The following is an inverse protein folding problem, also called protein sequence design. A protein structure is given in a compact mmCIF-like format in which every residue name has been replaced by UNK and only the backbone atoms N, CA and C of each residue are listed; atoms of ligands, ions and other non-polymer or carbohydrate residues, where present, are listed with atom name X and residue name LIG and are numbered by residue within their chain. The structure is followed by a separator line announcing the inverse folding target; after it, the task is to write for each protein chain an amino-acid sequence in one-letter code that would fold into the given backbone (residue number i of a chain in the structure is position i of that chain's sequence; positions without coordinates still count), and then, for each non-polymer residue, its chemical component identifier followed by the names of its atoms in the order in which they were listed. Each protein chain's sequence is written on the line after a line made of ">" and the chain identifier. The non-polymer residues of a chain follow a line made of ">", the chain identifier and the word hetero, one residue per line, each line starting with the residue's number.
data_IF_961021952262
#
_entry.id   IF_961021952262
#
_cell.length_a   1.000
_cell.length_b   1.000
_cell.length_c   1.000
_cell.angle_alpha   90.00
_cell.angle_beta   90.00
_cell.angle_gamma   90.00
#
_symmetry.space_group_name_H-M   'P 1'
#
loop_
_entity.id
_entity.type
_entity.pdbx_description
1 polymer ?
#
# COMPACT_ATOMS: atom_id res chain seq x y z
N UNK A 1 -61.40 -40.47 -43.02
CA UNK A 1 -62.82 -40.08 -42.75
C UNK A 1 -63.17 -40.23 -41.44
N UNK A 2 -63.13 -39.15 -40.70
CA UNK A 2 -65.23 -38.58 -39.95
C UNK A 2 -64.90 -37.49 -39.62
N UNK A 3 -65.70 -36.93 -40.30
CA UNK A 3 -66.64 -35.95 -39.81
C UNK A 3 -67.49 -35.69 -39.26
N UNK A 4 -67.97 -34.90 -38.31
CA UNK A 4 -69.35 -34.65 -37.87
C UNK A 4 -69.27 -34.96 -36.15
N UNK A 5 -68.86 -34.03 -35.15
CA UNK A 5 -69.87 -33.63 -34.63
C UNK A 5 -69.63 -32.56 -33.38
N UNK A 6 -69.65 -31.29 -33.56
CA UNK A 6 -69.90 -30.17 -32.30
C UNK A 6 -70.38 -28.62 -32.93
N UNK A 7 -71.52 -28.52 -33.20
CA UNK A 7 -72.06 -27.61 -33.39
C UNK A 7 -72.65 -27.20 -31.56
N UNK A 8 -72.62 -26.14 -30.91
CA UNK A 8 -73.18 -25.76 -29.57
C UNK A 8 -71.75 -24.82 -29.34
N UNK A 9 -71.44 -24.19 -29.80
CA UNK A 9 -70.46 -22.91 -29.00
C UNK A 9 -70.62 -21.69 -29.19
N UNK A 10 -72.15 -21.48 -30.36
CA UNK A 10 -71.80 -20.33 -30.73
C UNK A 10 -73.10 -19.32 -29.95
N UNK A 11 -73.15 -18.37 -28.74
CA UNK A 11 -74.28 -18.31 -28.26
C UNK A 11 -73.99 -17.72 -26.69
N UNK A 12 -72.64 -17.49 -26.28
CA UNK A 12 -72.69 -17.23 -25.09
C UNK A 12 -71.78 -15.83 -25.16
N UNK A 13 -71.83 -15.19 -25.72
CA UNK A 13 -71.08 -13.72 -25.63
C UNK A 13 -71.89 -12.32 -26.03
N UNK A 14 -72.83 -12.30 -24.82
CA UNK A 14 -73.45 -10.95 -24.45
C UNK A 14 -74.47 -11.49 -23.65
N UNK A 15 -73.67 -10.82 -22.45
CA UNK A 15 -74.67 -9.95 -21.01
C UNK A 15 -74.29 -10.76 -19.52
N UNK A 16 -73.44 -10.24 -19.10
CA UNK A 16 -72.65 -10.22 -17.58
C UNK A 16 -71.74 -8.73 -17.25
N UNK A 17 -72.67 -8.28 -16.53
CA UNK A 17 -71.45 -6.89 -15.96
C UNK A 17 -71.74 -5.68 -16.35
N UNK A 18 -73.12 -5.19 -15.66
CA UNK A 18 -73.46 -3.73 -15.16
C UNK A 18 -74.58 -4.17 -14.20
N UNK A 19 -73.72 -3.90 -12.94
CA UNK A 19 -74.58 -3.05 -11.87
C UNK A 19 -74.36 -3.46 -10.38
N UNK A 20 -74.24 -2.32 -9.43
CA UNK A 20 -74.21 -2.40 -8.32
C UNK A 20 -73.16 -3.03 -7.16
N UNK A 21 -72.65 -2.97 -6.10
CA UNK A 21 -72.83 -1.52 -5.79
C UNK A 21 -71.00 -0.85 -4.62
N UNK A 22 -70.73 0.17 -4.66
CA UNK A 22 -69.85 1.15 -3.97
C UNK A 22 -69.50 0.19 -2.92
N UNK A 23 -68.03 0.35 -2.63
CA UNK A 23 -67.46 0.61 -1.13
C UNK A 23 -65.94 0.92 -1.19
N UNK A 24 -66.13 2.30 -1.07
CA UNK A 24 -64.93 3.46 -0.63
C UNK A 24 -63.91 3.02 0.67
N UNK A 25 -62.57 2.28 0.04
CA UNK A 25 -61.75 2.64 0.69
C UNK A 25 -60.36 2.69 -0.08
N UNK A 26 -59.75 4.02 0.25
CA UNK A 26 -58.57 4.39 -0.31
C UNK A 26 -56.93 3.33 -0.77
N UNK A 27 -57.26 2.87 -1.27
CA UNK A 27 -55.89 2.52 -1.98
C UNK A 27 -55.05 3.53 -2.66
N UNK A 28 -54.27 4.01 -2.05
CA UNK A 28 -52.84 5.20 -2.91
C UNK A 28 -52.51 3.93 -3.88
N UNK A 29 -52.33 4.53 -4.89
CA UNK A 29 -51.78 4.29 -6.21
C UNK A 29 -50.56 3.62 -5.86
N UNK A 30 -50.41 2.15 -6.23
CA UNK A 30 -48.74 1.78 -6.17
C UNK A 30 -48.02 2.12 -7.02
N UNK A 31 -47.44 3.52 -6.41
CA UNK A 31 -46.01 4.32 -6.95
C UNK A 31 -44.90 3.38 -7.06
N UNK A 32 -44.99 2.46 -8.21
CA UNK A 32 -43.93 2.02 -8.51
C UNK A 32 -42.72 2.72 -9.43
N UNK A 33 -42.04 3.49 -8.18
CA UNK A 33 -41.39 4.30 -8.61
C UNK A 33 -40.22 3.11 -8.96
N UNK A 34 -38.88 3.20 -9.47
CA UNK A 34 -37.77 2.26 -10.01
C UNK A 34 -36.86 3.72 -8.63
N UNK A 35 -36.99 2.80 -7.56
CA UNK A 35 -35.87 3.02 -6.62
C UNK A 35 -34.23 3.13 -6.88
N UNK A 36 -34.36 5.04 -7.38
CA UNK A 36 -32.62 4.94 -7.98
C UNK A 36 -31.90 5.48 -6.44
N UNK A 37 -31.38 3.94 -6.00
CA UNK A 37 -30.07 3.72 -5.01
C UNK A 37 -29.25 2.69 -5.69
N UNK A 38 -29.16 2.57 -6.76
CA UNK A 38 -28.03 2.26 -7.41
C UNK A 38 -26.64 2.69 -7.59
N UNK A 39 -26.51 3.79 -7.47
CA UNK A 39 -25.59 4.73 -7.80
C UNK A 39 -24.53 4.78 -6.30
N UNK A 40 -25.13 4.73 -5.02
CA UNK A 40 -24.78 4.79 -4.26
C UNK A 40 -23.85 3.83 -3.85
N UNK A 41 -24.40 2.64 -3.73
CA UNK A 41 -23.66 0.96 -3.43
C UNK A 41 -22.39 1.00 -4.44
N UNK A 42 -22.66 1.20 -5.89
CA UNK A 42 -21.89 0.69 -6.75
C UNK A 42 -20.53 1.74 -6.81
N UNK A 43 -20.61 3.24 -5.90
CA UNK A 43 -19.62 3.85 -6.15
C UNK A 43 -18.91 3.62 -4.71
N UNK A 44 -19.50 3.30 -3.43
CA UNK A 44 -18.90 3.18 -2.25
C UNK A 44 -18.29 1.79 -2.39
N UNK A 45 -18.54 0.78 -3.09
CA UNK A 45 -17.63 -0.50 -3.76
C UNK A 45 -16.50 -0.47 -4.72
N UNK A 46 -16.60 0.63 -5.15
CA UNK A 46 -16.09 0.92 -6.28
C UNK A 46 -14.88 1.69 -5.55
N UNK A 47 -14.85 2.59 -4.70
CA UNK A 47 -13.33 3.41 -3.74
C UNK A 47 -13.53 2.21 -2.41
N UNK A 48 -13.95 1.25 -1.83
CA UNK A 48 -13.02 0.21 -1.55
C UNK A 48 -12.22 -0.68 -2.44
N UNK A 49 -12.83 -1.28 -3.27
CA UNK A 49 -11.87 -1.69 -3.93
C UNK A 49 -10.54 -1.37 -4.68
N UNK A 50 -10.29 0.26 -4.69
CA UNK A 50 -9.46 1.10 -5.33
C UNK A 50 -8.58 1.06 -3.81
N UNK A 51 -9.24 1.21 -2.77
CA UNK A 51 -8.58 0.98 -1.40
C UNK A 51 -7.58 0.07 -1.37
N UNK A 52 -8.39 -1.38 -1.31
CA UNK A 52 -7.89 -2.03 -1.02
C UNK A 52 -6.54 -2.15 -2.09
N UNK A 53 -6.71 -2.26 -3.36
CA UNK A 53 -5.60 -1.97 -4.61
C UNK A 53 -4.44 -1.45 -4.45
N UNK A 54 -4.58 -0.14 -3.66
CA UNK A 54 -3.52 0.61 -3.32
C UNK A 54 -2.83 -0.02 -2.11
N UNK A 55 -3.85 -0.22 -1.41
CA UNK A 55 -3.12 -0.74 0.17
C UNK A 55 -2.47 -2.20 -0.18
N UNK A 56 -2.55 -2.89 -1.33
CA UNK A 56 -2.19 -4.13 -1.33
C UNK A 56 -0.75 -3.82 -2.45
N UNK A 57 -0.71 -2.64 -3.50
CA UNK A 57 0.51 -2.91 -3.79
C UNK A 57 1.78 -2.07 -3.35
N UNK A 58 1.14 -0.69 -2.20
CA UNK A 58 1.95 -0.29 -1.00
C UNK A 58 2.45 -1.34 -0.24
N UNK A 59 1.50 -2.25 0.11
CA UNK A 59 1.83 -3.77 1.08
C UNK A 59 3.17 -4.39 0.16
N UNK A 60 2.90 -4.63 -0.61
CA UNK A 60 3.97 -5.20 -2.06
C UNK A 60 5.14 -4.69 -1.90
N UNK A 61 5.56 -3.72 -2.11
CA UNK A 61 6.50 -2.78 -2.29
C UNK A 61 7.10 -1.94 -1.26
N UNK A 62 6.80 -2.17 -0.16
CA UNK A 62 7.08 -1.88 1.42
C UNK A 62 8.05 -3.32 1.53
N UNK A 63 7.26 -4.58 1.39
CA UNK A 63 7.98 -5.54 1.73
C UNK A 63 8.88 -5.97 0.30
N UNK A 64 9.13 -5.36 -0.65
CA UNK A 64 10.01 -5.78 -1.60
C UNK A 64 11.33 -4.67 -1.20
N UNK A 65 11.31 -3.53 -0.91
CA UNK A 65 12.25 -2.61 -0.50
C UNK A 65 12.70 -3.30 1.43
N UNK A 66 12.04 -3.88 1.84
CA UNK A 66 12.58 -4.79 2.93
C UNK A 66 13.63 -5.72 3.00
N UNK A 67 12.74 -6.52 1.67
CA UNK A 67 13.56 -7.82 1.48
C UNK A 67 14.75 -7.16 0.83
N UNK A 68 15.28 -6.54 -0.29
CA UNK A 68 16.17 -5.85 -0.69
C UNK A 68 16.98 -5.02 0.53
N UNK A 69 16.61 -4.81 1.27
CA UNK A 69 17.51 -4.06 2.37
C UNK A 69 18.02 -4.85 3.31
N UNK A 70 16.81 -5.87 4.02
CA UNK A 70 17.86 -6.93 4.65
C UNK A 70 19.11 -7.99 4.07
N UNK A 71 18.49 -8.03 2.85
CA UNK A 71 19.71 -9.21 1.50
C UNK A 71 20.94 -8.47 1.67
N UNK A 72 20.81 -6.67 1.15
CA UNK A 72 21.79 -6.36 1.39
C UNK A 72 22.77 -6.08 2.72
N UNK A 73 22.14 -5.50 3.69
CA UNK A 73 22.49 -5.53 4.76
C UNK A 73 23.20 -7.05 5.61
N UNK A 74 22.93 -8.08 5.44
CA UNK A 74 23.00 -9.49 5.29
C UNK A 74 24.42 -9.85 4.81
N UNK A 75 24.64 -9.37 3.50
CA UNK A 75 25.27 -9.93 2.14
C UNK A 75 27.01 -8.50 2.64
N UNK A 76 26.63 -7.53 3.10
CA UNK A 76 27.67 -6.36 3.35
C UNK A 76 28.27 -6.88 4.64
N UNK A 77 27.77 -8.18 5.79
CA UNK A 77 28.13 -8.38 6.99
C UNK A 77 28.91 -9.55 6.54
N UNK A 78 29.09 -10.33 5.38
CA UNK A 78 29.38 -11.21 4.82
C UNK A 78 28.67 -12.87 5.42
N UNK A 79 27.34 -12.54 6.09
CA UNK A 79 26.50 -13.70 5.70
C UNK A 79 25.40 -13.70 4.64
N UNK A 80 24.91 -15.24 4.38
CA UNK A 80 24.25 -15.61 3.73
C UNK A 80 22.71 -14.96 4.19
N UNK A 81 22.37 -14.91 3.47
CA UNK A 81 21.00 -13.85 2.96
C UNK A 81 20.08 -15.31 3.42
N UNK A 82 19.94 -16.04 2.86
CA UNK A 82 19.37 -17.23 2.45
C UNK A 82 19.18 -18.28 3.66
N UNK A 83 20.25 -18.22 4.27
CA UNK A 83 20.05 -18.89 6.07
C UNK A 83 19.21 -18.32 6.96
N UNK A 84 18.81 -17.05 6.93
CA UNK A 84 18.16 -15.67 7.77
C UNK A 84 16.45 -15.52 7.43
N UNK A 85 15.76 -16.59 6.44
CA UNK A 85 14.46 -16.47 6.36
C UNK A 85 13.51 -14.95 7.60
N UNK A 86 13.27 -14.10 6.97
CA UNK A 86 12.70 -13.37 7.75
C UNK A 86 11.20 -13.65 7.89
N UNK A 87 10.46 -13.44 8.61
CA UNK A 87 9.07 -13.40 8.77
C UNK A 87 8.24 -12.24 7.41
N UNK A 88 7.13 -12.68 6.97
CA UNK A 88 6.94 -11.09 6.07
C UNK A 88 6.47 -9.81 6.41
N UNK A 89 6.05 -9.83 7.63
CA UNK A 89 5.80 -8.82 8.78
C UNK A 89 6.79 -8.21 9.02
N UNK A 90 7.82 -8.86 9.47
CA UNK A 90 9.57 -7.96 9.56
C UNK A 90 10.04 -7.08 8.51
N UNK A 91 9.48 -7.92 7.50
CA UNK A 91 9.95 -7.25 6.22
C UNK A 91 9.12 -5.94 5.69
N UNK A 92 8.09 -6.17 5.98
CA UNK A 92 7.34 -5.16 5.88
C UNK A 92 7.70 -3.58 6.39
N UNK A 93 7.55 -4.25 7.82
CA UNK A 93 8.32 -3.06 8.55
C UNK A 93 9.41 -2.51 8.49
N UNK A 94 10.38 -3.22 8.20
CA UNK A 94 11.81 -3.03 7.33
C UNK A 94 11.37 -1.76 6.30
N UNK A 95 10.74 -2.37 5.27
CA UNK A 95 10.13 -1.43 4.03
C UNK A 95 9.79 -0.27 4.51
N UNK A 96 9.35 0.55 5.56
CA UNK A 96 8.44 1.23 6.20
C UNK A 96 10.05 2.17 6.75
N UNK A 97 10.79 1.64 6.85
CA UNK A 97 12.10 2.22 7.52
C UNK A 97 12.82 2.68 6.53
N UNK A 98 12.87 1.85 5.16
CA UNK A 98 13.36 2.89 4.25
C UNK A 98 13.19 3.39 3.65
N UNK A 99 11.62 3.67 3.26
CA UNK A 99 10.61 5.06 3.32
C UNK A 99 10.92 5.86 3.51
N UNK A 100 11.15 5.96 5.06
CA UNK A 100 10.59 7.08 6.17
C UNK A 100 12.52 7.88 5.89
N UNK A 101 13.02 6.70 6.26
CA UNK A 101 14.70 7.98 5.75
C UNK A 101 15.18 7.73 4.60
N UNK A 102 15.03 6.72 3.73
CA UNK A 102 15.21 7.26 2.37
C UNK A 102 14.41 7.64 1.45
N UNK A 103 13.40 7.37 1.59
CA UNK A 103 12.09 7.63 0.38
C UNK A 103 11.58 8.95 0.29
N UNK A 104 11.86 9.90 1.06
CA UNK A 104 11.94 11.36 0.65
C UNK A 104 12.72 12.09 -0.39
N UNK A 105 13.52 11.58 -0.44
CA UNK A 105 14.97 12.29 -1.37
C UNK A 105 14.74 11.61 -2.84
N UNK A 106 14.55 10.33 -2.56
CA UNK A 106 14.34 10.11 -3.89
C UNK A 106 12.50 9.89 -4.87
N UNK A 107 11.87 10.79 -3.68
CA UNK A 107 10.48 11.11 -4.40
C UNK A 107 10.65 12.61 -4.78
N UNK A 108 11.45 12.95 -4.50
CA UNK A 108 12.03 14.29 -5.18
C UNK A 108 12.68 14.51 -6.62
N UNK A 109 13.49 13.49 -7.18
CA UNK A 109 14.22 13.23 -8.20
C UNK A 109 12.87 12.89 -9.43
N UNK A 110 11.44 11.90 -9.05
CA UNK A 110 10.61 11.66 -9.76
C UNK A 110 10.12 12.88 -10.64
N UNK A 111 9.72 12.86 -11.63
CA UNK A 111 9.87 14.20 -12.87
C UNK A 111 7.81 14.00 -12.61
N UNK A 112 7.35 14.33 -11.59
CA UNK A 112 5.76 14.63 -10.99
C UNK A 112 4.77 15.16 -12.70
N UNK A 113 5.20 16.30 -12.85
CA UNK A 113 5.00 17.04 -14.17
C UNK A 113 4.25 16.01 -15.03
N UNK A 114 5.34 15.03 -15.79
CA UNK A 114 5.09 14.23 -16.43
C UNK A 114 4.26 12.75 -16.06
N UNK A 115 4.45 12.47 -15.13
CA UNK A 115 3.22 11.63 -14.16
C UNK A 115 1.80 11.82 -14.00
N UNK A 116 1.69 13.00 -13.83
CA UNK A 116 0.66 13.53 -13.89
C UNK A 116 0.01 13.94 -15.15
N UNK A 117 0.66 14.26 -16.64
CA UNK A 117 -0.09 13.98 -17.78
C UNK A 117 -0.07 12.94 -18.10
N UNK A 118 0.52 11.84 -18.09
CA UNK A 118 0.55 10.32 -18.36
C UNK A 118 -0.40 9.95 -17.68
N UNK A 119 -0.78 10.34 -16.68
CA UNK A 119 -2.37 9.95 -15.79
C UNK A 119 -3.42 10.13 -16.04
N UNK A 120 -3.62 11.76 -16.60
CA UNK A 120 -4.34 12.74 -17.26
C UNK A 120 -5.07 11.82 -18.38
N UNK A 121 -3.90 11.49 -19.49
CA UNK A 121 -3.75 10.74 -20.97
C UNK A 121 -4.37 9.78 -20.59
N UNK A 122 -4.32 8.53 -19.74
CA UNK A 122 -4.97 7.53 -19.21
C UNK A 122 -6.34 7.36 -18.88
N UNK A 123 -6.68 8.21 -17.68
CA UNK A 123 -7.86 8.79 -17.70
C UNK A 123 -9.25 9.36 -18.03
N UNK A 124 -8.54 10.32 -19.21
CA UNK A 124 -8.80 10.87 -20.51
C UNK A 124 -9.63 9.77 -21.57
N UNK A 125 -8.20 8.66 -21.93
CA UNK A 125 -8.56 7.28 -22.59
C UNK A 125 -10.16 6.49 -21.87
N UNK A 126 -10.09 6.56 -20.69
CA UNK A 126 -11.28 5.53 -19.98
C UNK A 126 -12.42 6.48 -20.06
N UNK A 127 -12.77 7.91 -19.93
CA UNK A 127 -13.35 8.44 -19.69
C UNK A 127 -14.25 8.86 -20.98
N UNK A 128 -13.32 8.68 -22.17
CA UNK A 128 -14.33 8.32 -23.79
C UNK A 128 -14.37 7.08 -24.00
N UNK A 129 -14.08 6.47 -23.82
CA UNK A 129 -14.16 4.70 -23.68
C UNK A 129 -15.83 4.42 -23.29
N UNK A 130 -16.17 5.04 -22.44
CA UNK A 130 -17.49 4.90 -21.54
C UNK A 130 -16.92 4.58 -20.27
N UNK A 131 -16.26 4.80 -19.64
CA UNK A 131 -15.90 4.41 -18.23
C UNK A 131 -17.39 5.10 -17.61
N UNK A 132 -17.67 4.79 -16.21
CA UNK A 132 -19.11 4.68 -15.67
C UNK A 132 -19.07 6.44 -14.70
N UNK A 133 -18.07 7.28 -15.88
CA UNK A 133 -17.80 8.77 -15.28
C UNK A 133 -19.17 9.24 -16.10
N UNK A 134 -19.67 10.15 -15.37
CA UNK A 134 -20.87 11.79 -15.56
C UNK A 134 -20.24 12.49 -16.06
N UNK A 135 -19.05 12.56 -17.58
CA UNK A 135 -19.48 13.76 -18.32
C UNK A 135 -20.08 13.46 -19.65
N UNK A 136 -21.33 14.31 -19.95
CA UNK A 136 -21.78 14.57 -21.58
C UNK A 136 -20.59 15.04 -22.01
N UNK A 137 -19.35 14.88 -22.79
CA UNK A 137 -18.58 14.87 -23.70
C UNK A 137 -18.98 15.49 -25.20
N UNK A 138 -19.29 16.29 -25.67
CA UNK A 138 -19.35 16.41 -27.04
C UNK A 138 -19.41 15.42 -27.95
N UNK A 139 -18.17 14.80 -27.77
CA UNK A 139 -17.52 13.48 -28.36
C UNK A 139 -18.47 12.43 -28.31
N UNK A 140 -18.91 12.18 -27.05
CA UNK A 140 -19.84 10.98 -26.66
C UNK A 140 -20.88 11.32 -27.22
N UNK A 141 -21.93 12.13 -27.34
CA UNK A 141 -23.10 12.60 -27.83
C UNK A 141 -22.31 12.52 -29.44
N UNK A 142 -21.96 12.71 -30.28
CA UNK A 142 -21.06 12.71 -31.73
C UNK A 142 -21.06 10.70 -31.70
N UNK A 143 -20.50 10.40 -30.90
CA UNK A 143 -20.53 8.94 -31.03
C UNK A 143 -21.59 7.69 -30.88
N UNK A 144 -22.97 8.62 -30.12
CA UNK A 144 -24.08 8.28 -29.93
C UNK A 144 -25.00 8.29 -31.15
N UNK A 145 -24.66 9.49 -32.05
CA UNK A 145 -25.58 9.25 -32.87
C UNK A 145 -25.27 8.29 -34.20
N UNK A 146 -23.99 7.72 -33.90
CA UNK A 146 -23.86 7.25 -34.84
C UNK A 146 -24.41 5.10 -34.99
N UNK A 147 -24.66 4.44 -36.06
CA UNK A 147 -25.70 3.39 -35.88
C UNK A 147 -24.58 2.09 -35.28
N UNK A 148 -25.85 1.25 -34.77
CA UNK A 148 -24.60 0.17 -33.90
C UNK A 148 -23.60 -0.61 -34.65
N UNK A 149 -23.49 -0.58 -35.29
CA UNK A 149 -23.25 -1.20 -36.31
C UNK A 149 -21.37 -0.91 -36.31
N UNK A 150 -21.84 0.66 -36.61
CA UNK A 150 -20.23 1.61 -36.61
C UNK A 150 -19.74 1.48 -34.67
N UNK A 151 -20.83 2.28 -33.93
CA UNK A 151 -20.27 2.51 -33.09
C UNK A 151 -19.94 1.28 -31.88
N UNK A 152 -20.19 -0.09 -32.32
CA UNK A 152 -19.75 -1.40 -31.19
C UNK A 152 -18.18 -1.43 -31.42
N UNK A 153 -17.86 -1.58 -32.94
CA UNK A 153 -16.41 -1.76 -33.10
C UNK A 153 -15.41 -0.53 -32.13
N UNK A 154 -15.69 0.82 -32.63
CA UNK A 154 -15.45 2.08 -32.39
C UNK A 154 -14.92 2.03 -30.68
N UNK A 155 -15.96 1.83 -29.86
CA UNK A 155 -16.15 1.37 -28.30
C UNK A 155 -15.19 0.13 -28.08
N UNK A 156 -15.48 -0.78 -28.44
CA UNK A 156 -14.42 -1.96 -28.41
C UNK A 156 -12.80 -2.04 -28.47
N UNK A 157 -12.63 -0.95 -29.77
CA UNK A 157 -11.29 -0.85 -29.70
C UNK A 157 -10.90 0.34 -28.69
N UNK A 158 -12.13 1.52 -28.83
CA UNK A 158 -11.22 2.33 -27.70
C UNK A 158 -11.28 2.13 -25.81
N UNK A 159 -11.85 1.20 -25.70
CA UNK A 159 -11.79 0.63 -24.48
C UNK A 159 -10.91 -0.75 -24.26
N UNK A 160 -9.92 -1.51 -25.67
CA UNK A 160 -9.23 -2.09 -25.46
C UNK A 160 -8.05 -1.48 -25.39
N UNK A 161 -7.84 -0.36 -25.92
CA UNK A 161 -7.04 0.76 -26.51
C UNK A 161 -6.51 1.58 -24.82
N UNK A 162 -7.74 1.95 -24.39
CA UNK A 162 -7.92 2.40 -23.20
C UNK A 162 -7.44 1.46 -21.71
N UNK A 163 -7.85 -0.17 -21.97
CA UNK A 163 -7.45 -0.68 -20.92
C UNK A 163 -6.02 -1.16 -21.00
N UNK A 164 -5.72 -1.08 -22.56
CA UNK A 164 -3.63 -1.65 -22.68
C UNK A 164 -3.04 -0.09 -22.05
N UNK A 165 -3.43 0.86 -22.60
CA UNK A 165 -2.84 2.36 -22.03
C UNK A 165 -2.77 2.39 -20.49
N UNK A 166 -3.70 1.92 -19.87
CA UNK A 166 -3.78 2.00 -18.59
C UNK A 166 -3.06 0.85 -18.05
N UNK A 167 -2.77 -0.59 -18.47
CA UNK A 167 -2.19 -1.45 -18.20
C UNK A 167 -0.54 -1.16 -18.38
N UNK A 168 -0.25 -0.34 -19.36
CA UNK A 168 1.16 -0.05 -19.64
C UNK A 168 1.58 0.86 -18.80
N UNK A 169 0.85 1.77 -18.51
CA UNK A 169 1.01 3.30 -17.40
C UNK A 169 1.39 2.69 -16.33
N UNK A 170 0.12 1.75 -15.60
CA UNK A 170 0.47 0.82 -14.09
C UNK A 170 1.59 -0.24 -14.08
N UNK A 171 1.93 -0.36 -15.60
CA UNK A 171 3.07 -1.32 -15.15
C UNK A 171 4.38 -0.39 -15.19
N UNK A 172 4.47 0.51 -16.12
CA UNK A 172 5.53 1.72 -15.86
C UNK A 172 5.66 2.55 -14.41
N UNK A 173 4.49 2.62 -13.96
CA UNK A 173 4.40 3.42 -12.39
C UNK A 173 4.92 2.34 -11.43
N UNK A 174 4.56 1.04 -11.50
CA UNK A 174 5.26 -0.06 -10.86
C UNK A 174 6.38 0.02 -10.97
N UNK A 175 6.69 -0.29 -11.86
CA UNK A 175 8.37 -0.58 -12.64
C UNK A 175 9.35 0.59 -11.72
N UNK A 176 8.69 1.87 -12.30
CA UNK A 176 9.49 2.75 -11.32
C UNK A 176 9.80 3.08 -9.88
N UNK A 177 8.68 2.57 -9.16
CA UNK A 177 8.36 2.44 -8.15
C UNK A 177 9.11 1.44 -7.16
N UNK A 178 9.26 0.22 -7.97
CA UNK A 178 10.18 -0.68 -7.45
C UNK A 178 11.25 -0.40 -7.56
N UNK A 179 12.14 0.38 -9.07
CA UNK A 179 13.06 0.67 -8.96
C UNK A 179 13.57 1.64 -7.94
N UNK A 180 12.73 2.66 -7.41
CA UNK A 180 13.29 3.57 -6.28
C UNK A 180 13.22 2.92 -5.08
N UNK A 181 12.43 2.01 -4.92
CA UNK A 181 12.26 1.45 -3.61
C UNK A 181 13.74 0.01 -3.21
N UNK A 182 13.88 -0.08 -4.31
CA UNK A 182 15.01 -1.32 -4.56
C UNK A 182 16.26 -0.51 -4.15
N UNK A 183 16.37 0.82 -4.96
CA UNK A 183 17.84 1.72 -4.78
C UNK A 183 17.54 2.20 -3.24
N UNK A 184 16.45 2.76 -3.00
CA UNK A 184 16.78 2.76 -1.46
C UNK A 184 17.17 2.41 -0.55
N UNK A 185 16.39 0.50 -0.92
CA UNK A 185 16.78 -0.49 0.36
C UNK A 185 18.48 -0.74 0.26
N UNK A 186 19.07 -1.13 -0.87
CA UNK A 186 20.01 -1.16 -1.02
C UNK A 186 21.09 -0.32 -0.44
N UNK A 187 20.95 0.98 -0.50
CA UNK A 187 21.50 2.19 0.52
C UNK A 187 21.25 1.99 1.75
N UNK A 188 20.05 1.82 2.17
CA UNK A 188 19.42 1.74 3.55
C UNK A 188 20.37 0.83 4.30
N UNK A 189 20.51 -1.09 3.60
CA UNK A 189 20.90 -1.71 4.04
C UNK A 189 22.34 -1.70 4.20
N UNK A 190 23.24 -1.21 3.12
CA UNK A 190 24.10 -0.75 3.25
C UNK A 190 25.29 0.05 3.80
N UNK A 191 24.06 1.28 4.37
CA UNK A 191 24.62 1.87 5.56
C UNK A 191 24.76 1.82 6.99
N UNK A 192 23.58 0.46 7.12
CA UNK A 192 23.20 0.04 8.24
C UNK A 192 24.29 -0.98 8.43
N UNK A 193 24.62 -2.10 7.73
CA UNK A 193 25.87 -2.85 7.55
C UNK A 193 27.27 -2.07 7.84
N UNK A 194 27.12 -0.78 7.07
CA UNK A 194 28.34 -0.39 7.70
C UNK A 194 29.07 0.37 9.18
N UNK A 195 27.46 0.93 9.54
CA UNK A 195 27.13 1.75 10.99
C UNK A 195 27.60 0.33 11.97
N UNK A 196 27.06 -0.83 11.69
CA UNK A 196 27.09 -2.20 12.68
C UNK A 196 28.40 -2.46 12.86
N UNK A 197 29.39 -2.29 11.20
CA UNK A 197 30.42 -3.00 11.12
C UNK A 197 31.54 -2.02 11.65
N UNK A 198 31.34 -0.78 11.64
CA UNK A 198 32.72 0.48 12.28
C UNK A 198 32.05 0.16 13.28
N UNK A 199 31.05 -0.21 14.20
CA UNK A 199 30.79 -0.11 15.71
C UNK A 199 31.48 -0.81 16.38
N UNK A 200 31.50 -2.46 15.58
CA UNK A 200 32.24 -3.72 15.94
C UNK A 200 33.86 -3.83 16.25
N UNK A 201 34.18 -3.26 15.12
CA UNK A 201 35.36 -3.14 15.02
C UNK A 201 36.07 -2.15 15.66
N UNK A 202 35.75 -1.42 16.29
CA UNK A 202 36.08 -0.39 17.57
C UNK A 202 35.69 -1.17 18.80
N UNK A 203 35.14 -2.37 18.54
CA UNK A 203 35.50 -3.47 19.87
C UNK A 203 34.08 -2.54 21.13
N UNK A 204 32.84 -1.98 20.51
CA UNK A 204 31.68 -1.14 21.05
C UNK A 204 30.20 -1.91 20.54
N UNK A 205 30.33 -3.20 21.18
CA UNK A 205 29.42 -4.35 21.39
C UNK A 205 28.02 -3.68 21.93
N UNK A 206 27.12 -3.32 20.70
CA UNK A 206 25.47 -2.56 21.44
C UNK A 206 24.78 -3.48 23.01
N UNK A 207 25.27 -5.19 22.65
CA UNK A 207 24.48 -5.77 23.62
C UNK A 207 25.37 -7.32 24.02
N UNK A 208 26.42 -7.03 25.49
CA UNK A 208 27.46 -8.13 25.38
C UNK A 208 26.41 -9.36 25.39
N UNK A 209 26.64 -10.45 24.82
CA UNK A 209 25.61 -12.03 25.18
C UNK A 209 27.15 -12.97 25.64
N UNK A 210 26.92 -13.66 26.35
CA UNK A 210 28.02 -14.79 26.26
C UNK A 210 26.67 -16.33 25.68
N UNK A 211 27.73 -16.87 25.34
CA UNK A 211 26.98 -17.89 24.19
C UNK A 211 27.65 -19.56 25.09
N UNK A 212 27.09 -20.30 25.56
CA UNK A 212 27.20 -21.05 26.11
C UNK A 212 26.61 -22.74 25.55
N UNK A 213 27.26 -23.82 25.53
CA UNK A 213 26.56 -24.95 25.16
C UNK A 213 26.96 -25.92 26.53
N UNK A 214 26.10 -26.24 26.91
CA UNK A 214 26.58 -26.98 28.30
C UNK A 214 26.56 -26.18 29.09
N UNK A 215 27.96 -26.92 29.77
CA UNK A 215 28.86 -26.36 30.22
C UNK A 215 30.28 -25.31 29.93
N UNK A 216 30.41 -25.15 28.68
CA UNK A 216 31.21 -24.51 27.95
C UNK A 216 30.87 -23.55 27.01
N UNK A 217 31.79 -22.51 27.41
CA UNK A 217 31.81 -21.19 27.39
C UNK A 217 32.08 -21.09 25.70
N UNK A 218 31.69 -20.67 24.54
CA UNK A 218 31.89 -20.59 23.26
C UNK A 218 32.56 -19.21 22.73
N UNK A 219 32.24 -17.98 23.26
CA UNK A 219 32.57 -16.75 23.33
C UNK A 219 31.32 -15.87 24.01
N UNK A 220 31.97 -14.40 23.74
CA UNK A 220 31.08 -13.29 24.24
C UNK A 220 31.22 -12.67 22.84
N UNK A 221 29.70 -11.91 22.78
CA UNK A 221 29.47 -11.04 21.20
C UNK A 221 28.25 -10.26 21.31
N UNK A 222 27.93 -9.61 20.35
CA UNK A 222 27.08 -9.24 20.17
C UNK A 222 26.03 -10.02 19.25
N UNK A 223 24.52 -10.63 19.07
CA UNK A 223 23.61 -11.24 18.44
C UNK A 223 23.46 -10.05 16.97
N UNK A 224 23.75 -10.62 15.97
CA UNK A 224 23.40 -9.84 14.69
C UNK A 224 21.97 -10.35 14.22
N UNK A 225 21.57 -11.35 14.07
CA UNK A 225 20.34 -12.35 13.44
C UNK A 225 20.18 -14.03 14.27
N UNK A 226 19.26 -13.82 14.35
CA UNK A 226 19.00 -15.33 14.73
C UNK A 226 17.63 -15.84 13.95
N UNK A 227 18.22 -17.23 13.68
CA UNK A 227 16.44 -18.18 13.14
C UNK A 227 16.42 -19.18 14.22
N UNK A 228 15.80 -20.26 13.39
CA UNK A 228 15.29 -21.61 14.29
C UNK A 228 16.86 -22.51 14.72
N UNK A 229 17.31 -22.45 13.58
CA UNK A 229 18.50 -23.59 13.00
C UNK A 229 20.08 -22.68 13.36
N UNK A 230 20.17 -21.26 13.47
CA UNK A 230 21.20 -20.81 13.13
C UNK A 230 21.26 -19.26 14.00
N UNK A 231 22.36 -18.97 14.34
CA UNK A 231 22.73 -17.82 15.13
C UNK A 231 23.55 -17.32 14.23
N UNK A 232 23.58 -15.96 13.80
CA UNK A 232 24.87 -15.07 13.17
C UNK A 232 25.33 -13.48 14.52
N UNK A 233 26.16 -14.08 14.54
CA UNK A 233 27.01 -13.34 15.73
C UNK A 233 28.29 -12.92 15.92
N UNK A 234 28.57 -12.18 16.37
CA UNK A 234 29.76 -11.09 16.03
C UNK A 234 30.75 -11.44 17.66
N UNK A 235 31.91 -12.30 17.42
CA UNK A 235 32.84 -12.67 18.18
C UNK A 235 33.56 -11.45 18.95
N UNK A 236 33.65 -11.04 20.20
CA UNK A 236 34.48 -9.72 20.48
C UNK A 236 35.44 -10.20 21.12
N UNK A 237 35.90 -12.00 21.25
CA UNK A 237 37.11 -12.14 21.84
C UNK A 237 38.09 -12.47 20.44
N UNK A 238 37.55 -12.89 19.10
CA UNK A 238 38.26 -13.19 17.94
C UNK A 238 37.86 -12.18 16.87
N UNK A 239 36.80 -11.01 17.06
CA UNK A 239 36.79 -10.13 16.26
C UNK A 239 36.31 -10.33 14.99
N UNK A 240 35.42 -11.52 15.02
CA UNK A 240 34.91 -12.17 13.93
C UNK A 240 33.67 -12.06 13.58
N UNK A 241 32.56 -12.21 12.65
CA UNK A 241 31.42 -12.85 12.62
C UNK A 241 31.26 -14.62 12.40
N UNK A 242 30.51 -14.91 13.14
CA UNK A 242 30.04 -16.38 13.35
C UNK A 242 28.36 -16.31 13.25
N UNK A 243 28.77 -17.95 12.38
CA UNK A 243 27.67 -18.16 11.98
C UNK A 243 27.44 -19.70 12.82
N UNK A 244 26.38 -20.19 13.99
CA UNK A 244 26.45 -21.10 14.48
C UNK A 244 25.21 -21.80 14.62
N UNK A 245 25.18 -23.09 14.81
CA UNK A 245 23.65 -23.76 15.26
C UNK A 245 22.88 -23.39 16.14
N UNK A 246 22.34 -23.24 16.38
CA UNK A 246 20.78 -22.53 17.65
C UNK A 246 21.18 -24.04 18.76
N UNK A 247 20.76 -25.74 18.48
CA UNK A 247 20.97 -26.66 18.93
C UNK A 247 21.97 -26.63 20.31
N UNK A 248 21.48 -26.65 21.03
CA UNK A 248 21.98 -26.65 22.92
C UNK A 248 23.08 -25.27 23.15
N UNK A 249 22.56 -24.16 22.04
CA UNK A 249 23.25 -23.13 22.82
C UNK A 249 22.26 -22.63 23.95
N UNK A 250 23.29 -21.92 24.61
CA UNK A 250 22.67 -21.04 25.85
C UNK A 250 22.59 -19.62 26.01
N UNK A 251 21.84 -18.84 25.49
CA UNK A 251 22.43 -16.81 25.71
C UNK A 251 22.08 -16.56 27.40
N UNK A 252 23.19 -16.33 27.68
CA UNK A 252 23.34 -15.56 29.21
C UNK A 252 23.41 -13.70 28.78
N UNK A 253 22.93 -13.58 29.29
CA UNK A 253 23.13 -11.73 29.14
C UNK A 253 23.65 -11.04 31.42
N UNK A 254 24.90 -10.79 31.51
CA UNK A 254 25.02 -10.79 32.14
C UNK A 254 24.39 -9.33 33.13
N UNK A 255 23.64 -9.22 33.96
CA UNK A 255 23.16 -8.12 34.59
C UNK A 255 24.29 -7.48 35.67
N UNK A 256 24.82 -6.58 34.46
CA UNK A 256 25.58 -5.90 35.34
C UNK A 256 25.76 -4.55 35.00
N UNK A 257 26.29 -3.00 36.02
CA UNK A 257 25.81 -2.09 35.37
C UNK A 257 26.31 -1.78 34.10
N UNK A 258 25.05 -1.34 33.07
CA UNK A 258 25.50 -1.10 31.89
C UNK A 258 26.55 -0.12 31.47
N UNK A 259 27.81 -0.66 30.66
CA UNK A 259 28.47 0.51 30.20
C UNK A 259 27.42 0.31 28.80
N UNK A 260 26.61 1.43 29.50
CA UNK A 260 26.03 2.03 27.73
C UNK A 260 26.61 2.14 27.09
N UNK A 261 27.00 1.40 25.62
CA UNK A 261 27.37 2.26 24.20
C UNK A 261 25.93 2.53 23.73
N UNK A 262 25.10 3.77 24.34
CA UNK A 262 23.43 3.94 23.70
C UNK A 262 23.44 3.67 22.13
N UNK A 263 23.11 2.16 21.82
CA UNK A 263 22.96 2.04 20.77
C UNK A 263 21.49 2.92 20.49
N UNK A 264 21.42 3.52 19.80
CA UNK A 264 19.52 3.97 19.13
C UNK A 264 19.52 2.75 18.66
N UNK A 265 18.43 2.33 19.36
CA UNK A 265 17.29 1.74 18.81
C UNK A 265 17.35 1.88 17.31
N UNK A 266 16.91 1.24 16.11
CA UNK A 266 16.20 2.03 15.00
C UNK A 266 14.85 3.01 15.81
N UNK A 267 15.07 4.42 15.81
CA UNK A 267 14.48 4.42 16.92
C UNK A 267 13.06 5.06 16.45
N UNK A 268 12.17 4.24 17.00
CA UNK A 268 10.91 4.30 16.45
C UNK A 268 9.85 5.25 16.96
N UNK A 269 10.84 6.11 17.44
CA UNK A 269 10.14 7.76 17.86
C UNK A 269 10.75 8.65 16.72
N UNK A 270 11.40 8.56 15.83
CA UNK A 270 11.85 9.30 15.02
C UNK A 270 11.48 9.22 13.80
N UNK A 271 10.46 8.40 13.22
CA UNK A 271 9.60 8.03 12.70
C UNK A 271 8.29 9.04 13.16
N UNK A 272 8.20 9.28 14.40
CA UNK A 272 6.95 10.26 14.55
C UNK A 272 7.37 11.44 14.55
N UNK A 273 8.68 11.86 14.55
CA UNK A 273 9.50 13.13 14.26
C UNK A 273 9.68 13.40 12.97
N UNK A 274 9.65 12.57 12.31
CA UNK A 274 10.12 12.94 10.85
C UNK A 274 8.80 12.77 10.02
N UNK A 275 7.77 12.17 10.11
CA UNK A 275 6.12 12.14 10.01
C UNK A 275 5.72 13.14 10.44
N UNK A 276 5.93 13.63 11.81
CA UNK A 276 5.46 14.93 12.73
C UNK A 276 5.98 16.00 11.58
N UNK A 277 7.39 16.46 11.40
CA UNK A 277 8.02 17.52 10.88
C UNK A 277 7.30 17.59 9.20
N UNK A 278 7.47 16.09 8.67
CA UNK A 278 6.65 16.15 7.28
C UNK A 278 5.49 17.22 7.16
N UNK A 279 4.25 16.49 8.51
CA UNK A 279 3.28 17.21 8.14
C UNK A 279 3.35 18.55 8.65
N UNK A 280 4.27 18.96 9.32
CA UNK A 280 4.54 20.38 10.03
C UNK A 280 4.63 21.39 9.01
N UNK A 281 5.70 21.36 7.90
CA UNK A 281 5.92 21.82 6.79
C UNK A 281 4.75 22.45 6.16
N UNK A 282 3.87 22.34 6.35
CA UNK A 282 2.67 22.77 5.38
C UNK A 282 1.83 23.60 6.25
N UNK A 283 2.21 23.79 7.52
CA UNK A 283 1.48 24.47 8.30
C UNK A 283 2.49 25.90 8.93
N UNK A 284 2.10 27.20 9.06
CA UNK A 284 2.71 28.09 9.06
C UNK A 284 3.30 29.02 7.26
N UNK A 285 2.86 29.92 7.01
CA UNK A 285 2.58 31.33 6.49
C UNK A 285 1.60 32.08 6.82
N UNK A 286 1.51 33.50 7.51
CA UNK A 286 0.32 34.07 7.82
C UNK A 286 0.15 34.76 8.74
N UNK A 287 0.85 35.48 9.52
CA UNK A 287 0.36 36.58 10.24
C UNK A 287 0.34 37.13 11.67
N UNK A 288 1.03 37.03 12.25
CA UNK A 288 0.90 38.02 13.59
C UNK A 288 1.81 38.89 13.42
N UNK A 289 1.29 40.41 13.21
CA UNK A 289 1.98 41.51 13.31
C UNK A 289 2.13 41.78 15.01
N UNK A 290 3.44 42.05 15.55
CA UNK A 290 3.70 42.66 16.76
C UNK A 290 3.91 44.25 16.04
N UNK A 291 3.46 44.86 16.95
CA UNK A 291 4.33 46.34 17.58
C UNK A 291 4.61 46.73 18.84
N UNK A 292 5.27 46.99 19.39
CA UNK A 292 5.85 48.18 20.13
C UNK A 292 5.67 48.10 21.42
N UNK A 293 6.94 48.06 22.28
CA UNK A 293 7.43 48.38 23.81
C UNK A 293 6.59 49.62 24.15
N UNK A 294 6.23 49.46 25.34
CA UNK A 294 6.21 50.70 25.76
C UNK A 294 6.56 50.20 27.23
N UNK A 295 7.94 50.68 28.09
CA UNK A 295 8.64 50.93 29.29
C UNK A 295 7.32 51.97 30.63
N UNK A 296 7.12 51.47 31.47
CA UNK A 296 7.31 52.41 32.34
C UNK A 296 7.78 51.63 33.83
N UNK A 297 8.53 52.55 34.73
CA UNK A 297 8.86 52.25 35.90
C UNK A 297 7.71 51.87 37.40
N UNK A 298 8.45 51.67 38.33
CA UNK A 298 8.44 51.86 39.79
C UNK A 298 7.19 52.12 39.92
N UNK A 299 6.46 51.13 41.12
CA UNK A 299 6.41 50.83 42.48
C UNK A 299 6.09 49.81 43.49
#
# INVERSE_FOLDING_TARGET
>A
MRKKQRQVAEGNLRQQGQSYTTGRTNETAADSRPRAHSGVGSAIAAAVGSLLAIATILGFLLHFAGDVSQTTYLTRLGLEPTSFPQPVDAKVIHGVYVVASEGSELFNDVPWPKVVILLLFATGFLVIAGAPAKPDTRLRDWLMRRSYWVRQPIVALLTLVGLAVTGVCTAALLSIASTILGIAGERFGSAEAARVSDRLSKGSPCKLTEMWRGEHLLGRGEIIITNSNLIAWYDNDQKVLRTTKTDGIELRTPLGPPKAVQCRPVDLNAVDLQVGKSMSAHRVCGQFQSPASQTVLSR
#
